data_IF_870836345057
#
_entry.id   IF_870836345057
#
_cell.length_a   1.000
_cell.length_b   1.000
_cell.length_c   1.000
_cell.angle_alpha   90.00
_cell.angle_beta   90.00
_cell.angle_gamma   90.00
#
_symmetry.space_group_name_H-M   'P 1'
#
loop_
_entity.id
_entity.type
_entity.pdbx_description
1 polymer ?
#
# COMPACT_ATOMS: atom_id res chain seq x y z
N UNK A 1 -20.62 -7.07 -16.94
CA UNK A 1 -19.61 -8.03 -16.93
C UNK A 1 -18.87 -8.05 -15.21
N UNK A 2 -19.40 -8.85 -14.92
CA UNK A 2 -18.67 -9.28 -13.38
C UNK A 2 -17.33 -10.11 -13.57
N UNK A 3 -16.14 -8.59 -13.51
CA UNK A 3 -14.87 -9.81 -13.54
C UNK A 3 -15.08 -10.48 -11.68
N UNK A 4 -14.97 -11.65 -12.23
CA UNK A 4 -14.04 -12.51 -10.94
C UNK A 4 -12.72 -11.67 -10.82
N UNK A 5 -12.56 -11.13 -10.01
CA UNK A 5 -11.24 -11.16 -9.34
C UNK A 5 -10.41 -12.56 -9.05
N UNK A 6 -9.40 -12.64 -10.03
CA UNK A 6 -8.93 -14.35 -9.41
C UNK A 6 -7.58 -14.14 -8.25
N UNK A 7 -8.30 -14.72 -7.43
CA UNK A 7 -7.17 -14.19 -5.75
C UNK A 7 -6.24 -15.12 -6.25
N UNK A 8 -5.64 -16.18 -7.12
CA UNK A 8 -4.65 -16.41 -7.40
C UNK A 8 -2.79 -15.78 -7.50
N UNK A 9 -3.04 -14.37 -7.62
CA UNK A 9 -1.56 -13.04 -7.72
C UNK A 9 -2.38 -12.68 -6.51
N UNK A 10 -2.08 -12.92 -5.42
CA UNK A 10 -1.70 -11.59 -4.51
C UNK A 10 -0.14 -11.19 -4.82
N UNK A 11 -0.23 -9.77 -5.06
CA UNK A 11 1.06 -9.42 -5.94
C UNK A 11 2.18 -9.31 -4.06
N UNK A 12 3.49 -10.06 -4.62
CA UNK A 12 4.61 -9.96 -4.20
C UNK A 12 5.02 -8.54 -3.44
N UNK A 13 4.68 -7.92 -2.98
CA UNK A 13 4.91 -6.65 -2.63
C UNK A 13 5.95 -5.88 -1.93
N UNK A 14 4.89 -6.37 -0.91
CA UNK A 14 5.72 -6.68 0.89
C UNK A 14 8.05 -7.08 0.21
N UNK A 15 7.99 -7.62 0.35
CA UNK A 15 9.18 -8.24 -0.38
C UNK A 15 10.23 -7.42 -0.91
N UNK A 16 9.75 -6.70 -1.79
CA UNK A 16 10.38 -5.79 -2.66
C UNK A 16 10.41 -4.87 -1.72
N UNK A 17 9.39 -4.21 -1.41
CA UNK A 17 9.17 -2.53 -0.41
C UNK A 17 10.13 -2.77 0.92
N UNK A 18 10.25 -3.64 1.18
CA UNK A 18 11.08 -4.24 2.61
C UNK A 18 12.65 -4.26 2.31
N UNK A 19 13.15 -4.49 0.96
CA UNK A 19 13.77 -4.29 0.25
C UNK A 19 14.57 -2.75 0.28
N UNK A 20 13.88 -2.39 -0.33
CA UNK A 20 13.81 -0.61 -0.89
C UNK A 20 14.20 0.23 0.98
N UNK A 21 12.78 -0.69 1.57
CA UNK A 21 13.11 0.58 3.03
C UNK A 21 14.65 -0.26 3.75
N UNK A 22 15.14 -1.39 3.27
CA UNK A 22 16.64 -1.70 4.25
C UNK A 22 17.78 -0.74 2.79
N UNK A 23 17.60 -0.70 2.04
CA UNK A 23 17.96 0.57 1.11
C UNK A 23 18.03 1.85 1.14
N UNK A 24 17.37 2.30 2.48
CA UNK A 24 17.41 3.76 2.81
C UNK A 24 16.40 4.28 2.07
N UNK A 25 15.69 3.94 1.09
CA UNK A 25 14.46 4.42 0.48
C UNK A 25 13.29 4.90 0.75
N UNK A 26 12.74 6.00 1.06
CA UNK A 26 11.45 6.27 1.52
C UNK A 26 10.10 6.23 0.51
N UNK A 27 8.73 5.62 1.09
CA UNK A 27 8.13 5.68 0.07
C UNK A 27 7.27 7.10 0.27
N UNK A 28 7.30 7.74 -1.18
CA UNK A 28 7.08 8.95 -1.07
C UNK A 28 5.15 8.91 -1.63
N UNK A 29 5.11 8.32 -2.27
CA UNK A 29 3.36 8.25 -2.70
C UNK A 29 3.48 6.31 -3.44
N UNK A 30 2.12 5.42 -3.24
CA UNK A 30 2.08 3.92 -3.26
C UNK A 30 0.56 3.99 -4.02
N UNK A 31 0.55 3.22 -5.00
CA UNK A 31 -0.76 3.06 -5.50
C UNK A 31 -0.92 1.92 -6.42
N UNK A 32 -1.55 0.85 -5.62
CA UNK A 32 -2.06 -0.37 -7.00
C UNK A 32 -3.42 0.33 -7.60
N UNK A 33 -3.02 0.20 -9.00
CA UNK A 33 -3.73 0.23 -9.87
C UNK A 33 -3.79 -0.36 -11.20
N UNK A 34 -4.73 -0.69 -11.74
CA UNK A 34 -4.88 -1.67 -13.33
C UNK A 34 -4.74 -0.21 -14.36
N UNK A 35 -3.57 -0.68 -15.16
CA UNK A 35 -3.10 0.38 -16.37
C UNK A 35 -4.29 -0.11 -17.58
N UNK A 36 -4.49 0.77 -18.41
CA UNK A 36 -5.07 0.65 -19.83
C UNK A 36 -3.93 0.94 -20.92
N UNK A 37 -4.01 0.39 -21.61
CA UNK A 37 -2.84 0.12 -22.81
C UNK A 37 -2.58 1.34 -23.58
N UNK A 38 -3.44 2.44 -23.15
CA UNK A 38 -3.30 4.20 -23.52
C UNK A 38 -2.55 4.11 -22.56
N UNK A 39 -2.88 4.27 -21.05
CA UNK A 39 -2.31 4.78 -20.01
C UNK A 39 -0.69 4.09 -20.38
N UNK A 40 -0.83 3.46 -20.42
CA UNK A 40 0.78 2.65 -20.66
C UNK A 40 1.47 3.54 -21.76
N UNK A 41 0.81 3.61 -22.52
CA UNK A 41 1.63 4.47 -23.94
C UNK A 41 1.56 5.68 -23.66
N UNK A 42 0.80 6.71 -22.58
CA UNK A 42 0.93 7.86 -21.96
C UNK A 42 1.94 8.11 -21.09
N UNK A 43 1.79 7.25 -20.30
CA UNK A 43 3.18 6.91 -19.49
C UNK A 43 4.76 7.24 -20.32
N UNK A 44 4.73 5.96 -21.67
CA UNK A 44 5.79 5.88 -22.35
C UNK A 44 6.01 7.08 -23.21
N UNK A 45 5.16 8.15 -23.71
CA UNK A 45 5.53 9.38 -24.34
C UNK A 45 6.80 9.86 -24.09
N UNK A 46 7.32 9.74 -22.83
CA UNK A 46 8.35 10.84 -22.73
C UNK A 46 9.95 9.70 -22.41
N UNK A 47 9.41 8.44 -22.75
CA UNK A 47 10.97 7.61 -23.18
C UNK A 47 11.21 7.58 -24.59
N UNK A 48 12.89 8.63 -24.07
CA UNK A 48 13.47 8.47 -25.04
C UNK A 48 13.94 6.91 -26.20
N UNK A 49 13.76 5.95 -25.34
CA UNK A 49 14.18 4.77 -26.00
C UNK A 49 12.37 3.66 -26.11
N UNK A 50 12.20 3.82 -27.82
CA UNK A 50 10.90 3.19 -28.21
C UNK A 50 11.28 1.52 -28.12
N UNK A 51 12.08 1.37 -27.62
CA UNK A 51 12.06 -0.37 -28.25
C UNK A 51 11.79 -1.36 -26.86
N UNK A 52 11.45 -0.36 -25.73
CA UNK A 52 10.91 -0.91 -24.64
C UNK A 52 9.40 -0.65 -24.51
N UNK A 53 8.38 -0.20 -25.19
CA UNK A 53 7.10 -0.12 -25.41
C UNK A 53 6.35 -1.05 -25.44
N UNK A 54 6.82 -1.87 -26.74
CA UNK A 54 5.88 -3.41 -26.91
C UNK A 54 6.46 -3.89 -25.25
N UNK A 55 7.31 -4.56 -24.96
CA UNK A 55 7.25 -4.70 -23.51
C UNK A 55 6.46 -4.28 -22.28
N UNK A 56 6.61 -2.99 -21.92
CA UNK A 56 5.28 -2.50 -21.13
C UNK A 56 4.47 -2.57 -21.28
N UNK A 57 3.84 -2.52 -22.55
CA UNK A 57 2.49 -3.01 -23.43
C UNK A 57 2.00 -4.29 -22.88
N UNK A 58 3.09 -5.14 -22.96
CA UNK A 58 3.04 -6.83 -22.47
C UNK A 58 2.52 -6.77 -21.07
N UNK A 59 3.48 -5.94 -20.41
CA UNK A 59 3.75 -6.55 -18.76
C UNK A 59 2.72 -5.81 -18.01
N UNK A 60 2.46 -4.78 -18.75
CA UNK A 60 1.76 -3.65 -17.47
C UNK A 60 0.07 -3.63 -18.02
N UNK A 61 -0.16 -3.43 -19.34
CA UNK A 61 -1.68 -3.58 -19.96
C UNK A 61 -2.61 -4.67 -19.61
N UNK A 62 -3.59 -3.89 -18.38
CA UNK A 62 -4.70 -4.97 -18.10
C UNK A 62 -4.41 -5.45 -17.09
N UNK A 63 -2.90 -5.31 -16.43
CA UNK A 63 -2.36 -6.38 -15.11
C UNK A 63 -2.55 -5.24 -13.69
N UNK A 64 -3.08 -6.24 -12.54
CA UNK A 64 -2.86 -5.34 -11.47
C UNK A 64 -1.09 -4.65 -11.21
N UNK A 65 -0.82 -3.51 -10.76
CA UNK A 65 0.31 -3.25 -10.62
C UNK A 65 0.55 -2.54 -9.12
N UNK A 66 1.83 -2.18 -8.72
CA UNK A 66 1.57 -1.00 -7.31
C UNK A 66 2.73 -0.24 -8.18
N UNK A 67 2.69 1.21 -8.44
CA UNK A 67 3.38 2.19 -8.75
C UNK A 67 3.42 3.16 -7.11
N UNK A 68 5.25 3.14 -7.51
CA UNK A 68 6.25 3.07 -6.34
C UNK A 68 6.16 4.37 -6.70
N UNK A 69 6.38 6.46 -5.58
CA UNK A 69 7.59 6.75 -6.21
C UNK A 69 8.17 6.78 -4.92
N UNK A 70 9.45 7.41 -4.86
CA UNK A 70 10.40 6.52 -4.04
C UNK A 70 11.56 7.90 -3.80
N UNK A 71 12.18 8.12 -2.74
CA UNK A 71 12.80 9.48 -2.36
C UNK A 71 14.21 8.42 -1.81
N UNK A 72 15.64 9.10 -2.16
CA UNK A 72 16.47 8.87 -1.20
C UNK A 72 17.88 9.21 -2.27
N UNK A 73 19.16 9.38 -1.47
CA UNK A 73 20.03 9.81 -1.93
C UNK A 73 20.42 8.77 -3.17
N UNK A 74 20.99 9.72 -4.58
CA UNK A 74 20.93 8.73 -5.85
C UNK A 74 20.20 7.76 -6.33
N UNK A 75 18.92 7.75 -6.14
CA UNK A 75 17.80 7.06 -5.89
C UNK A 75 17.71 6.70 -7.31
N UNK A 76 17.59 7.70 -8.28
CA UNK A 76 17.90 6.83 -10.15
C UNK A 76 18.74 6.22 -10.89
N UNK A 77 19.72 6.25 -9.47
CA UNK A 77 21.28 5.34 -10.12
C UNK A 77 21.43 4.12 -9.56
N UNK A 78 20.83 4.51 -7.93
CA UNK A 78 20.45 2.84 -7.17
C UNK A 78 19.01 2.04 -7.66
N UNK A 79 18.35 2.65 -7.52
CA UNK A 79 17.49 1.95 -8.62
C UNK A 79 17.17 1.18 -10.01
N UNK A 80 18.50 1.82 -10.74
CA UNK A 80 17.98 1.44 -12.43
C UNK A 80 19.79 0.42 -11.87
N UNK A 81 20.52 0.81 -11.04
CA UNK A 81 21.40 -0.31 -10.62
C UNK A 81 20.87 -1.95 -10.20
N UNK A 82 19.37 -1.52 -9.26
CA UNK A 82 18.92 -2.32 -8.17
C UNK A 82 18.02 -3.53 -9.66
N UNK A 83 17.17 -2.47 -10.58
CA UNK A 83 16.63 -3.16 -11.58
C UNK A 83 17.24 -4.20 -12.16
N UNK A 84 17.72 -3.43 -13.15
CA UNK A 84 18.64 -3.64 -14.32
C UNK A 84 20.03 -4.38 -14.14
N UNK A 85 21.08 -3.62 -13.46
CA UNK A 85 21.99 -4.49 -12.95
C UNK A 85 22.36 -5.54 -13.86
N UNK A 86 23.77 -6.11 -13.65
CA UNK A 86 24.09 -7.17 -14.16
C UNK A 86 24.05 -8.11 -12.98
N UNK A 87 24.18 -9.24 -12.88
CA UNK A 87 24.23 -10.63 -11.83
C UNK A 87 25.81 -10.52 -11.57
N UNK A 88 25.91 -9.55 -10.24
CA UNK A 88 27.39 -9.68 -9.27
C UNK A 88 27.07 -9.77 -7.94
N UNK A 89 27.99 -9.62 -7.20
CA UNK A 89 27.46 -10.78 -5.77
C UNK A 89 26.96 -9.64 -4.65
N UNK A 90 26.21 -8.44 -5.38
CA UNK A 90 25.16 -7.39 -4.35
C UNK A 90 24.29 -7.12 -5.50
N UNK A 91 24.11 -7.28 -6.83
CA UNK A 91 23.18 -6.82 -7.59
C UNK A 91 21.69 -7.89 -7.92
N UNK A 92 20.52 -7.60 -7.65
CA UNK A 92 19.66 -8.40 -7.86
C UNK A 92 19.19 -7.94 -8.53
N UNK A 93 19.44 -7.97 -9.82
CA UNK A 93 18.25 -7.96 -11.03
C UNK A 93 16.75 -9.02 -10.80
N UNK A 94 15.62 -7.80 -11.06
CA UNK A 94 14.55 -8.12 -10.32
C UNK A 94 13.56 -7.43 -11.75
N UNK A 95 12.97 -9.16 -12.13
CA UNK A 95 11.95 -8.99 -13.71
C UNK A 95 11.58 -8.26 -13.56
N UNK A 96 10.23 -8.22 -12.20
CA UNK A 96 9.21 -7.75 -11.75
C UNK A 96 9.07 -6.35 -11.87
N UNK A 97 9.85 -5.60 -11.94
CA UNK A 97 10.21 -4.17 -11.33
C UNK A 97 10.30 -3.44 -12.77
N UNK A 98 10.00 -2.51 -12.92
CA UNK A 98 10.09 -1.80 -13.86
C UNK A 98 9.85 -0.14 -14.01
N UNK A 99 11.85 0.55 -14.08
CA UNK A 99 11.69 2.45 -13.87
C UNK A 99 11.23 2.06 -15.29
N UNK A 100 10.41 3.82 -14.89
CA UNK A 100 9.93 4.37 -16.00
C UNK A 100 10.63 5.52 -16.56
N UNK A 101 11.79 6.06 -15.52
CA UNK A 101 12.65 7.03 -16.32
C UNK A 101 13.86 7.04 -14.98
N UNK A 102 15.07 7.59 -15.84
CA UNK A 102 16.26 7.51 -15.16
C UNK A 102 17.18 8.59 -14.63
N UNK A 103 16.16 9.57 -14.26
CA UNK A 103 16.49 10.73 -14.06
C UNK A 103 15.00 11.60 -13.41
N UNK A 104 15.56 12.11 -12.33
CA UNK A 104 14.71 12.89 -11.60
C UNK A 104 13.82 13.77 -11.85
N UNK A 105 13.75 14.82 -13.19
CA UNK A 105 12.97 15.59 -13.87
C UNK A 105 11.98 14.38 -14.47
N UNK A 106 12.33 13.60 -15.08
CA UNK A 106 11.38 12.54 -15.62
C UNK A 106 10.46 12.25 -14.33
N UNK A 107 11.20 11.25 -13.52
CA UNK A 107 10.12 10.93 -12.35
C UNK A 107 9.31 11.48 -12.02
N UNK A 108 9.70 13.00 -11.89
CA UNK A 108 8.87 13.67 -11.03
C UNK A 108 7.42 14.29 -12.04
N UNK A 109 7.60 14.19 -13.39
CA UNK A 109 6.76 14.49 -14.45
C UNK A 109 6.10 12.99 -14.33
N UNK A 110 6.34 11.91 -14.38
CA UNK A 110 5.73 11.06 -14.31
C UNK A 110 4.83 10.11 -12.75
N UNK A 111 5.34 10.87 -11.86
CA UNK A 111 4.90 11.18 -10.57
C UNK A 111 3.47 11.65 -10.93
N UNK A 112 3.77 12.72 -11.20
CA UNK A 112 2.45 13.92 -11.61
C UNK A 112 1.30 12.89 -12.23
N UNK A 113 1.73 12.28 -13.34
CA UNK A 113 1.09 11.59 -14.08
C UNK A 113 0.32 10.51 -13.58
N UNK A 114 0.20 9.78 -12.30
CA UNK A 114 0.29 8.72 -11.55
C UNK A 114 -0.51 8.99 -10.63
N UNK A 115 0.27 10.16 -9.43
CA UNK A 115 -0.05 10.15 -8.16
C UNK A 115 -0.63 11.87 -8.18
N UNK A 116 -0.77 12.63 -9.49
CA UNK A 116 -1.19 14.25 -9.58
C UNK A 116 -2.89 14.55 -8.97
N UNK A 117 -3.27 15.58 -8.59
CA UNK A 117 -4.66 15.71 -8.57
C UNK A 117 -4.90 17.43 -9.26
N UNK A 118 -5.52 17.86 -10.17
CA UNK A 118 -6.24 16.52 -10.81
C UNK A 118 -5.68 16.25 -12.02
N UNK A 119 -5.80 14.92 -12.24
CA UNK A 119 -4.97 14.85 -13.85
C UNK A 119 -4.21 13.49 -13.33
N UNK A 120 -3.61 13.08 -12.03
CA UNK A 120 -3.56 11.67 -11.94
C UNK A 120 -4.32 10.44 -12.41
N UNK A 121 -3.72 9.40 -12.93
CA UNK A 121 -4.58 8.72 -13.69
C UNK A 121 -5.71 7.96 -12.69
N UNK A 122 -6.63 7.77 -13.40
CA UNK A 122 -7.82 8.04 -12.53
C UNK A 122 -8.36 6.14 -11.87
N UNK A 123 -8.41 6.04 -10.95
CA UNK A 123 -8.62 4.12 -10.38
C UNK A 123 -9.64 4.45 -11.06
N UNK A 124 -9.02 3.11 -12.26
CA UNK A 124 -10.11 2.05 -12.77
C UNK A 124 -9.99 1.11 -11.90
N UNK A 125 -9.98 0.97 -10.83
CA UNK A 125 -10.58 0.41 -9.65
C UNK A 125 -9.63 -0.77 -9.32
N UNK A 126 -9.75 -1.32 -7.39
CA UNK A 126 -8.69 -1.87 -7.02
C UNK A 126 -9.33 -2.43 -5.52
N UNK A 127 -10.62 -1.87 -5.19
CA UNK A 127 -11.16 -2.90 -4.35
C UNK A 127 -12.24 -3.82 -4.90
N UNK A 128 -12.36 -5.25 -4.25
CA UNK A 128 -13.76 -6.27 -3.83
C UNK A 128 -14.94 -5.86 -3.08
N UNK A 129 -14.55 -4.98 -1.90
CA UNK A 129 -15.91 -4.56 -1.36
C UNK A 129 -16.95 -5.62 -1.15
N UNK A 130 -16.32 -7.30 -1.32
CA UNK A 130 -16.82 -7.99 -0.37
C UNK A 130 -16.17 -8.86 0.11
N UNK A 131 -16.18 -9.50 1.15
CA UNK A 131 -15.64 -10.23 2.40
C UNK A 131 -14.27 -9.71 2.16
N UNK A 132 -13.92 -8.76 2.65
CA UNK A 132 -12.67 -7.86 2.94
C UNK A 132 -12.82 -7.46 3.87
N UNK A 133 -11.78 -6.25 4.34
CA UNK A 133 -11.69 -5.64 5.53
C UNK A 133 -10.88 -4.47 5.51
N UNK A 134 -10.68 -3.36 5.73
CA UNK A 134 -9.90 -1.95 5.65
C UNK A 134 -8.69 -2.81 6.28
N UNK A 135 -7.45 -2.16 6.47
CA UNK A 135 -6.15 -1.90 7.12
C UNK A 135 -5.45 -0.73 6.86
N UNK A 136 -5.33 -0.17 7.93
CA UNK A 136 -4.30 1.25 7.80
C UNK A 136 -3.12 0.76 8.26
N UNK A 137 -1.98 0.98 7.32
CA UNK A 137 -0.61 0.66 8.48
C UNK A 137 0.02 2.09 8.82
N UNK A 138 -0.07 2.94 9.74
CA UNK A 138 -0.38 4.23 10.64
C UNK A 138 1.11 4.45 10.26
N UNK A 139 1.11 5.93 10.24
CA UNK A 139 2.06 6.82 10.04
C UNK A 139 3.64 6.68 11.17
N UNK A 140 3.86 6.10 12.37
CA UNK A 140 4.56 5.71 12.50
C UNK A 140 5.23 4.45 11.78
N UNK A 141 4.75 3.56 11.34
CA UNK A 141 5.09 2.07 11.00
C UNK A 141 5.58 2.48 9.54
N UNK A 142 5.03 3.73 8.82
CA UNK A 142 5.58 3.83 7.65
C UNK A 142 6.85 4.48 7.67
N UNK A 143 7.13 5.55 8.76
CA UNK A 143 8.23 5.86 9.04
C UNK A 143 9.50 5.28 9.59
N UNK A 144 9.16 4.57 10.47
CA UNK A 144 9.81 2.99 10.45
C UNK A 144 10.48 2.22 9.58
N UNK A 145 9.99 2.70 8.59
CA UNK A 145 10.46 1.45 7.29
C UNK A 145 9.60 -0.03 7.67
N UNK A 146 8.34 -0.24 7.88
CA UNK A 146 7.81 -1.37 7.97
C UNK A 146 7.17 -1.66 7.65
N UNK A 147 6.96 -0.89 6.29
CA UNK A 147 5.62 -1.37 5.68
C UNK A 147 5.92 -2.61 5.07
N UNK A 148 6.95 -2.39 4.20
CA UNK A 148 7.26 -4.03 3.48
C UNK A 148 7.15 -5.32 4.32
N UNK A 149 7.35 -5.17 5.66
CA UNK A 149 7.44 -5.93 6.74
C UNK A 149 6.17 -6.39 7.05
N UNK A 150 5.08 -5.35 7.58
CA UNK A 150 3.49 -5.43 7.84
C UNK A 150 3.29 -6.38 6.34
N UNK A 151 3.02 -6.08 5.82
CA UNK A 151 2.87 -6.48 4.07
C UNK A 151 3.12 -7.73 4.05
N UNK A 152 4.25 -8.39 4.39
CA UNK A 152 4.98 -9.57 4.12
C UNK A 152 4.54 -10.49 5.53
N UNK A 153 3.73 -9.81 6.47
CA UNK A 153 3.33 -10.62 7.55
C UNK A 153 1.90 -10.76 7.20
N UNK A 154 1.29 -10.06 6.01
CA UNK A 154 -0.23 -9.74 6.02
C UNK A 154 0.10 -11.11 4.83
N UNK A 155 0.76 -10.91 3.72
CA UNK A 155 0.66 -12.61 3.26
C UNK A 155 1.18 -13.86 3.73
N UNK A 156 1.94 -13.32 4.30
CA UNK A 156 2.54 -14.89 4.93
C UNK A 156 1.27 -15.61 5.57
N UNK A 157 0.24 -14.91 6.07
CA UNK A 157 -0.80 -15.51 6.71
C UNK A 157 -1.98 -15.84 5.88
N UNK A 158 -1.54 -15.93 4.82
CA UNK A 158 -2.49 -15.89 3.49
C UNK A 158 -3.58 -15.33 3.01
N UNK A 159 -3.38 -14.43 3.69
CA UNK A 159 -4.14 -12.73 2.95
C UNK A 159 -3.36 -12.14 1.63
N UNK A 160 -4.61 -11.51 0.96
CA UNK A 160 -4.47 -10.89 -0.22
C UNK A 160 -4.21 -9.52 0.17
N UNK A 161 -3.40 -8.25 -0.64
CA UNK A 161 -4.06 -6.84 -1.00
C UNK A 161 -4.65 -6.92 -2.01
N UNK A 162 -5.97 -5.97 -1.72
CA UNK A 162 -6.62 -6.14 -3.31
C UNK A 162 -7.28 -4.53 -3.24
N UNK A 163 -6.48 -4.16 -2.70
CA UNK A 163 -6.24 -2.67 -2.56
C UNK A 163 -5.31 -1.65 -2.05
N UNK A 164 -4.82 -0.90 -2.60
CA UNK A 164 -3.59 -0.20 -1.57
C UNK A 164 -3.14 1.19 -2.29
N UNK A 165 -3.02 2.00 -1.06
CA UNK A 165 -2.70 3.54 -1.19
C UNK A 165 -2.30 4.53 0.11
N UNK A 166 -1.34 5.13 -0.28
CA UNK A 166 -0.49 5.84 0.49
C UNK A 166 -1.66 7.23 0.71
N UNK A 167 -1.77 7.90 1.73
CA UNK A 167 -2.82 8.91 2.05
C UNK A 167 -1.74 9.99 3.23
N UNK A 168 -2.05 11.28 2.83
CA UNK A 168 -1.41 12.25 3.83
C UNK A 168 -3.02 12.76 4.46
N UNK A 169 -3.89 12.32 5.31
CA UNK A 169 -4.66 13.02 5.82
C UNK A 169 -4.93 14.09 6.62
N UNK A 170 -5.45 15.01 6.54
CA UNK A 170 -5.76 16.37 7.03
C UNK A 170 -6.49 15.84 8.44
N UNK A 171 -5.97 16.40 9.78
CA UNK A 171 -7.20 16.46 10.56
C UNK A 171 -8.79 16.34 10.71
N UNK A 172 -9.06 16.83 9.57
CA UNK A 172 -10.79 16.95 8.83
C UNK A 172 -10.65 15.39 8.59
N UNK A 173 -10.23 14.95 8.03
CA UNK A 173 -10.12 13.85 7.59
C UNK A 173 -9.78 13.07 8.66
N UNK A 174 -9.13 12.68 9.38
CA UNK A 174 -8.77 12.20 10.50
C UNK A 174 -9.59 11.91 11.44
N UNK A 175 -10.43 13.27 11.55
CA UNK A 175 -11.48 13.22 12.74
C UNK A 175 -12.85 12.72 12.08
N UNK A 176 -12.90 12.94 10.78
CA UNK A 176 -14.38 12.30 10.00
C UNK A 176 -14.36 10.55 10.26
N UNK A 177 -13.16 9.86 9.58
CA UNK A 177 -12.71 8.62 10.05
C UNK A 177 -12.49 7.69 11.00
N UNK A 178 -12.36 8.82 11.89
CA UNK A 178 -12.22 8.00 13.39
C UNK A 178 -13.24 8.56 14.32
N UNK A 179 -14.62 9.29 13.57
CA UNK A 179 -15.51 9.77 14.16
C UNK A 179 -16.17 8.74 15.37
N UNK A 180 -16.79 7.90 15.33
CA UNK A 180 -17.30 6.59 15.71
C UNK A 180 -16.69 6.79 16.92
N UNK A 181 -15.16 6.63 17.44
CA UNK A 181 -14.59 6.44 18.56
C UNK A 181 -14.57 7.93 19.27
N UNK A 182 -14.90 8.93 19.17
CA UNK A 182 -15.27 10.80 19.39
C UNK A 182 -16.36 9.57 21.12
N UNK A 183 -15.40 10.30 22.08
CA UNK A 183 -16.16 9.90 23.15
C UNK A 183 -16.86 8.91 23.79
N UNK A 184 -16.00 7.42 22.80
CA UNK A 184 -15.94 6.34 23.37
C UNK A 184 -14.56 5.93 24.00
N UNK A 185 -13.42 6.41 23.17
CA UNK A 185 -12.02 5.85 23.84
C UNK A 185 -11.41 7.45 24.50
N UNK A 186 -10.68 6.82 25.36
CA UNK A 186 -9.88 7.60 26.04
C UNK A 186 -8.74 8.82 25.35
N UNK A 187 -8.22 7.63 24.21
CA UNK A 187 -6.50 7.98 23.13
C UNK A 187 -7.33 8.60 22.28
N UNK A 188 -8.39 9.09 21.58
CA UNK A 188 -8.98 10.06 20.85
C UNK A 188 -8.60 10.62 19.91
N UNK A 189 -8.13 11.76 20.85
CA UNK A 189 -7.79 12.73 20.41
C UNK A 189 -6.13 12.38 19.95
N UNK A 190 -5.25 11.72 20.71
CA UNK A 190 -3.64 11.46 20.59
C UNK A 190 -3.66 10.27 19.23
N UNK A 191 -4.94 9.39 19.17
CA UNK A 191 -5.05 8.72 17.71
C UNK A 191 -5.22 9.53 16.62
N UNK A 192 -6.27 10.96 16.62
CA UNK A 192 -6.49 11.89 15.40
C UNK A 192 -4.79 12.38 15.20
N UNK A 193 -4.33 12.67 16.56
CA UNK A 193 -2.90 13.55 16.16
C UNK A 193 -2.09 12.26 15.52
N UNK A 194 -1.45 11.14 15.90
CA UNK A 194 -1.15 9.69 15.13
C UNK A 194 -1.26 9.83 14.04
N UNK A 195 -2.67 9.98 13.84
CA UNK A 195 -2.80 9.55 12.34
C UNK A 195 -2.99 10.52 10.83
N UNK A 196 -2.66 11.65 11.60
CA UNK A 196 -2.72 13.32 10.70
C UNK A 196 -1.07 13.51 10.88
N UNK A 197 -0.10 13.20 11.50
CA UNK A 197 1.20 13.49 11.66
C UNK A 197 2.04 13.04 10.59
N UNK A 198 1.68 12.53 9.70
CA UNK A 198 2.19 11.99 8.05
C UNK A 198 1.92 11.04 7.36
N UNK A 199 2.37 10.25 6.56
CA UNK A 199 1.70 9.43 5.63
C UNK A 199 1.14 8.21 6.17
N UNK A 200 0.28 7.83 6.12
CA UNK A 200 -0.80 6.17 6.46
C UNK A 200 -1.19 5.32 4.88
N UNK A 201 -0.97 3.90 5.02
CA UNK A 201 -0.84 3.40 3.62
C UNK A 201 -2.31 2.17 4.22
N UNK A 202 -3.48 2.67 3.51
CA UNK A 202 -4.47 2.02 3.46
C UNK A 202 -4.64 1.23 2.69
N UNK A 203 -4.83 0.03 3.09
CA UNK A 203 -5.20 -1.41 2.41
C UNK A 203 -6.43 -2.07 2.71
N UNK A 204 -6.76 -2.30 1.11
CA UNK A 204 -8.13 -3.53 1.61
C UNK A 204 -7.38 -5.04 1.55
N UNK A 205 -7.93 -5.58 2.69
CA UNK A 205 -7.83 -6.95 2.73
C UNK A 205 -8.74 -7.74 2.16
N UNK A 206 -8.32 -9.04 1.38
CA UNK A 206 -9.11 -10.13 0.98
C UNK A 206 -8.46 -11.51 1.28
N UNK A 207 -9.03 -12.63 0.82
CA UNK A 207 -8.61 -13.80 1.66
C UNK A 207 -8.61 -14.68 0.12
N UNK A 208 -8.19 -15.34 -0.31
CA UNK A 208 -8.17 -16.28 -1.48
C UNK A 208 -9.38 -16.89 -1.60
N UNK A 209 -9.39 -17.94 -0.47
CA UNK A 209 -10.49 -18.95 -0.12
C UNK A 209 -12.06 -18.18 0.42
N UNK A 210 -12.99 -18.23 -0.58
CA UNK A 210 -14.08 -17.43 -0.45
C UNK A 210 -15.03 -17.86 0.85
N UNK A 211 -15.00 -18.84 1.86
CA UNK A 211 -15.06 -19.87 2.64
C UNK A 211 -14.87 -18.62 3.91
N UNK A 212 -13.63 -18.69 3.44
CA UNK A 212 -12.84 -17.38 4.81
C UNK A 212 -13.96 -16.14 5.53
N UNK A 213 -14.00 -16.27 7.23
CA UNK A 213 -14.75 -14.94 6.98
C UNK A 213 -13.47 -14.06 7.07
N UNK A 214 -12.96 -13.13 6.27
CA UNK A 214 -11.90 -11.89 6.20
C UNK A 214 -11.80 -11.03 7.23
N UNK A 215 -12.97 -10.07 7.66
CA UNK A 215 -13.11 -9.57 8.32
C UNK A 215 -12.44 -10.38 10.48
N UNK A 216 -13.57 -11.29 10.09
CA UNK A 216 -12.81 -11.52 12.18
C UNK A 216 -11.17 -12.70 11.54
N UNK A 217 -11.01 -13.17 10.71
CA UNK A 217 -9.53 -14.01 10.58
C UNK A 217 -8.62 -13.17 10.52
N UNK A 218 -9.00 -11.45 10.25
CA UNK A 218 -7.89 -10.46 9.90
C UNK A 218 -8.35 -10.03 10.92
N UNK A 219 -8.99 -9.53 11.90
CA UNK A 219 -8.82 -8.65 13.57
C UNK A 219 -7.71 -9.75 14.31
N UNK A 220 -8.60 -11.18 14.42
CA UNK A 220 -7.74 -12.14 15.08
C UNK A 220 -6.02 -11.60 14.55
N UNK A 221 -5.67 -11.60 13.62
CA UNK A 221 -3.97 -12.15 13.25
C UNK A 221 -3.72 -10.52 13.58
N UNK A 222 -4.59 -9.20 13.47
CA UNK A 222 -4.50 -7.97 14.00
C UNK A 222 -4.25 -8.01 15.18
N UNK A 223 -4.72 -8.78 16.52
CA UNK A 223 -4.63 -8.56 17.91
C UNK A 223 -4.96 -7.41 18.36
N UNK A 224 -4.87 -7.80 19.84
CA UNK A 224 -5.39 -6.69 20.28
C UNK A 224 -4.97 -5.25 20.82
N UNK A 225 -5.64 -4.29 20.46
CA UNK A 225 -5.34 -2.71 20.30
C UNK A 225 -4.16 -2.28 20.94
N UNK A 226 -3.52 -2.70 22.02
CA UNK A 226 -2.61 -2.52 22.99
C UNK A 226 -1.66 -3.79 22.86
N UNK A 227 -0.69 -3.38 21.96
CA UNK A 227 0.71 -3.87 21.67
C UNK A 227 1.47 -4.80 23.12
N UNK A 228 1.20 -4.33 24.38
CA UNK A 228 1.90 -4.75 25.44
C UNK A 228 0.70 -5.96 25.72
N UNK A 229 -0.30 -5.68 25.93
CA UNK A 229 -1.28 -6.55 25.86
C UNK A 229 -1.65 -8.07 24.83
N UNK A 230 -1.09 -7.31 23.44
CA UNK A 230 -0.77 -8.34 22.26
C UNK A 230 0.35 -9.17 22.51
N UNK A 231 1.85 -8.73 22.77
CA UNK A 231 2.58 -9.57 22.86
C UNK A 231 2.42 -10.27 24.30
N UNK A 232 1.64 -9.94 25.22
CA UNK A 232 1.61 -11.04 25.89
C UNK A 232 0.77 -11.87 25.94
N UNK A 233 -0.19 -12.12 24.99
CA UNK A 233 -1.71 -12.80 24.70
C UNK A 233 -1.18 -13.31 23.44
N UNK A 234 -1.12 -13.06 22.49
CA UNK A 234 -1.00 -13.28 20.70
C UNK A 234 0.24 -12.58 20.55
N UNK A 235 1.29 -13.26 20.74
CA UNK A 235 2.51 -12.46 20.37
C UNK A 235 3.08 -12.66 19.01
N UNK A 236 2.11 -13.52 18.09
CA UNK A 236 2.29 -13.25 16.24
C UNK A 236 1.24 -12.53 16.09
N UNK A 237 1.00 -11.68 16.53
CA UNK A 237 -0.06 -10.92 15.65
C UNK A 237 0.57 -9.54 15.22
N UNK A 238 -0.07 -8.92 14.77
CA UNK A 238 0.40 -7.54 13.84
C UNK A 238 0.72 -6.40 15.03
N UNK A 239 -0.19 -6.31 16.36
CA UNK A 239 0.06 -5.26 17.10
C UNK A 239 1.34 -5.51 17.68
N UNK A 240 1.37 -6.83 17.82
CA UNK A 240 2.02 -7.32 19.06
C UNK A 240 3.86 -7.53 18.51
N UNK A 241 3.79 -7.62 17.06
CA UNK A 241 5.29 -7.26 16.61
C UNK A 241 6.08 -6.21 15.68
N UNK A 242 4.58 -5.15 15.73
CA UNK A 242 5.35 -4.36 15.17
C UNK A 242 4.88 -2.87 15.98
N UNK A 243 3.56 -3.02 17.00
CA UNK A 243 3.35 -2.43 17.37
C UNK A 243 4.03 -1.16 19.09
N UNK A 244 4.10 -0.32 19.08
CA UNK A 244 5.12 0.65 20.04
C UNK A 244 3.64 1.29 21.57
N UNK A 245 3.05 1.30 21.07
CA UNK A 245 1.84 1.46 22.16
C UNK A 245 0.29 1.35 21.56
N UNK A 246 -0.80 2.30 23.19
CA UNK A 246 -1.94 1.67 22.01
C UNK A 246 -2.15 2.86 20.94
N UNK A 247 -1.37 4.24 20.69
CA UNK A 247 -1.97 5.22 19.78
C UNK A 247 -0.56 4.88 18.84
N UNK A 248 0.23 4.41 18.64
CA UNK A 248 1.08 3.84 18.07
C UNK A 248 1.56 2.78 18.20
N UNK A 249 0.41 1.40 17.54
CA UNK A 249 -0.03 0.10 17.54
C UNK A 249 0.28 -0.65 16.11
N UNK A 250 0.77 0.16 15.35
CA UNK A 250 1.17 -0.44 13.51
C UNK A 250 0.29 -0.19 12.64
N UNK A 251 -1.24 -0.97 13.23
CA UNK A 251 -2.04 -1.07 12.28
C UNK A 251 -3.40 -0.71 12.95
N UNK A 252 -4.66 -0.08 11.92
CA UNK A 252 -5.63 0.01 12.01
C UNK A 252 -6.70 -1.42 11.45
N UNK A 253 -7.60 -2.04 11.72
CA UNK A 253 -8.65 -2.71 11.36
C UNK A 253 -9.98 -2.45 11.34
N UNK A 254 -10.45 -2.73 10.25
CA UNK A 254 -12.46 -2.52 10.62
C UNK A 254 -12.52 -3.17 12.06
N UNK A 255 -13.33 -2.72 13.21
CA UNK A 255 -13.70 -3.54 14.17
C UNK A 255 -15.18 -4.36 13.98
N UNK A 256 -15.56 -3.55 12.94
CA UNK A 256 -17.35 -4.11 12.80
C UNK A 256 -17.37 -5.37 11.47
N UNK A 257 -17.89 -5.84 11.14
CA UNK A 257 -18.03 -6.18 9.98
C UNK A 257 -18.93 -5.64 8.96
N UNK A 258 -20.08 -4.86 9.61
CA UNK A 258 -21.25 -3.80 8.51
C UNK A 258 -20.28 -2.51 8.30
N UNK A 259 -19.10 -2.37 8.78
CA UNK A 259 -18.16 -1.06 8.76
C UNK A 259 -16.87 -1.03 7.22
N UNK A 260 -17.08 -2.27 7.29
CA UNK A 260 -16.22 -2.18 6.25
C UNK A 260 -16.23 -1.40 4.61
N UNK A 261 -17.46 -1.98 4.18
CA UNK A 261 -17.83 -1.10 3.06
C UNK A 261 -17.71 0.51 3.04
N UNK A 262 -17.95 0.66 4.58
CA UNK A 262 -17.82 2.21 4.67
C UNK A 262 -16.72 2.90 4.91
N UNK A 263 -15.49 2.07 5.39
CA UNK A 263 -14.45 1.84 5.37
C UNK A 263 -13.70 2.48 4.77
N UNK A 264 -13.65 0.73 3.67
CA UNK A 264 -12.88 1.02 2.38
C UNK A 264 -13.21 2.09 1.11
N UNK A 265 -14.90 2.62 1.18
CA UNK A 265 -15.21 3.15 0.30
C UNK A 265 -14.96 4.68 1.25
N UNK A 266 -14.71 5.08 1.82
CA UNK A 266 -14.12 6.22 2.50
C UNK A 266 -12.89 6.53 2.19
N UNK A 267 -11.97 5.27 2.40
CA UNK A 267 -10.61 5.71 1.56
C UNK A 267 -10.22 5.75 -0.22
N UNK A 268 -10.85 4.86 -0.79
CA UNK A 268 -10.75 4.62 -2.25
C UNK A 268 -11.69 5.37 -2.94
N UNK A 269 -12.67 6.16 -2.45
CA UNK A 269 -13.83 6.25 -3.29
C UNK A 269 -14.20 7.86 -2.89
N UNK A 270 -14.09 7.90 -1.76
CA UNK A 270 -14.11 9.67 -1.06
C UNK A 270 -13.06 10.34 -1.01
N UNK A 271 -11.99 9.87 -0.85
CA UNK A 271 -10.48 10.50 -0.52
C UNK A 271 -9.74 10.50 -2.01
N UNK A 272 -10.25 9.53 -2.68
CA UNK A 272 -9.61 9.65 -4.07
C UNK A 272 -10.02 9.99 -4.85
N UNK A 273 -10.70 11.41 -4.70
CA UNK A 273 -11.67 11.86 -5.86
C UNK A 273 -11.22 13.35 -5.56
#
# INVERSE_FOLDING_TARGET
MSRIYNPKFCLPAGEVIATLENKSFRIVNLKLLRLTSDEVKSLSENHTDFSSIPRLLSELSGRIVIALELMGANACELLNEFIYGSKGDDVLSNPDLFMLTTNASDSLKQANKIFGYPGGMNYLGAPLLKNTTLSIIRPHAVSDGLTGKIWNAIKEKGFCVTAARLYRLSKADAAEFLEVYKGVVQEYPEMLDQLSSGPCIALEIGFPDPNVNVHQTFREFTGPIDPEIAKFLRPDTLRAVFGVDKVRNAVHCTDLPGDTELEVNYFFNNLDK
#
